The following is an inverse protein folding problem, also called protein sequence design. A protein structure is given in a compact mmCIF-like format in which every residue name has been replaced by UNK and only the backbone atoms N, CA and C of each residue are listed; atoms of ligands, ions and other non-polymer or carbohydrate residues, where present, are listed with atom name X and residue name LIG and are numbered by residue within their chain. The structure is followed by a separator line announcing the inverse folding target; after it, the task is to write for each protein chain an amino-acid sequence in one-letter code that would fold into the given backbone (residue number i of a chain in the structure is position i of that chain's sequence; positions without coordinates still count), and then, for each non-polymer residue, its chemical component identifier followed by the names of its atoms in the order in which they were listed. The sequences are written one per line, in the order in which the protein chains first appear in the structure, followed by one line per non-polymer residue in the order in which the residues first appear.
data_IF_101627619994
#
_entry.id   IF_101627619994
#
_cell.length_a   1.000
_cell.length_b   1.000
_cell.length_c   1.000
_cell.angle_alpha   90.00
_cell.angle_beta   90.00
_cell.angle_gamma   90.00
#
_symmetry.space_group_name_H-M   'P 1'
#
loop_
_entity.id
_entity.type
_entity.pdbx_description
1 polymer ?
#
# COMPACT_ATOMS: atom_id res chain seq x y z
N UNK A 1 1.30 -9.88 9.35
CA UNK A 1 1.35 -8.61 10.41
C UNK A 1 1.23 -7.53 9.39
N UNK A 2 1.95 -6.84 8.31
CA UNK A 2 1.29 -5.25 8.10
C UNK A 2 -0.34 -5.51 7.68
N UNK A 3 -0.46 -5.96 6.72
CA UNK A 3 -1.81 -5.79 6.10
C UNK A 3 -2.85 -6.26 6.84
N UNK A 4 -2.61 -7.14 7.47
CA UNK A 4 -3.59 -8.05 8.58
C UNK A 4 -3.71 -7.18 10.34
N UNK A 5 -2.68 -6.44 10.27
CA UNK A 5 -2.65 -4.96 11.12
C UNK A 5 -3.70 -4.26 10.79
N UNK A 6 -3.24 -3.68 9.64
CA UNK A 6 -4.66 -2.58 9.06
C UNK A 6 -5.81 -3.32 8.63
N UNK A 7 -5.99 -4.17 8.63
CA UNK A 7 -7.76 -4.76 8.52
C UNK A 7 -7.85 -4.78 9.57
N UNK A 8 -7.08 -5.36 10.75
CA UNK A 8 -7.45 -5.50 12.59
C UNK A 8 -7.93 -4.10 12.94
N UNK A 9 -7.18 -3.08 12.63
CA UNK A 9 -7.06 -1.69 13.30
C UNK A 9 -8.38 -1.04 12.68
N UNK A 10 -8.63 -1.12 10.92
CA UNK A 10 -8.76 -0.02 10.40
C UNK A 10 -9.79 -1.27 9.57
N UNK A 11 -10.54 -2.40 10.04
CA UNK A 11 -12.17 -2.94 9.28
C UNK A 11 -11.12 -3.40 8.01
N UNK A 12 -11.80 -4.39 7.50
CA UNK A 12 -11.54 -5.05 6.62
C UNK A 12 -11.31 -4.24 4.90
N UNK A 13 -12.44 -3.11 5.13
CA UNK A 13 -12.40 -2.38 3.81
C UNK A 13 -11.08 -1.19 3.20
N UNK A 14 -10.39 -1.01 4.63
CA UNK A 14 -9.30 -0.41 4.22
C UNK A 14 -8.16 -0.76 3.49
N UNK A 15 -8.04 -1.92 3.04
CA UNK A 15 -7.40 -2.18 1.93
C UNK A 15 -7.55 -1.94 0.43
N UNK A 16 -8.94 -1.14 0.49
CA UNK A 16 -9.29 -0.92 -0.83
C UNK A 16 -8.54 0.23 -0.95
N UNK A 17 -8.35 0.99 -0.09
CA UNK A 17 -7.42 2.49 0.06
C UNK A 17 -5.87 1.98 0.04
N UNK A 18 -5.19 1.11 0.45
CA UNK A 18 -3.91 1.03 0.07
C UNK A 18 -3.69 0.53 -1.43
N UNK A 19 -2.04 1.10 -1.57
CA UNK A 19 -1.05 1.14 -2.40
C UNK A 19 0.10 1.22 -2.09
N UNK A 20 0.85 -0.57 -2.49
CA UNK A 20 2.04 -0.42 -2.28
C UNK A 20 3.09 0.06 -2.81
N UNK A 21 4.34 0.88 -1.93
CA UNK A 21 5.51 1.97 -2.55
C UNK A 21 6.35 1.08 -2.67
N UNK A 22 7.18 0.30 -3.52
CA UNK A 22 8.21 0.07 -3.26
C UNK A 22 9.49 1.23 -3.98
N UNK A 23 10.37 1.05 -3.09
CA UNK A 23 11.45 2.46 -3.38
C UNK A 23 13.31 1.53 -3.85
N UNK A 24 13.63 2.53 -4.12
CA UNK A 24 14.83 1.92 -4.53
C UNK A 24 16.12 3.08 -4.26
N UNK A 25 17.20 2.69 -3.75
CA UNK A 25 18.27 3.89 -4.20
C UNK A 25 19.52 4.07 -5.91
N UNK A 26 19.36 2.89 -6.12
CA UNK A 26 20.16 2.44 -7.41
C UNK A 26 19.03 1.65 -8.57
N UNK A 27 19.64 2.44 -9.69
CA UNK A 27 18.40 2.19 -10.53
C UNK A 27 18.19 0.20 -11.59
N UNK A 28 19.57 -0.63 -10.83
CA UNK A 28 19.77 -1.59 -11.07
C UNK A 28 18.64 -2.62 -10.04
N UNK A 29 18.06 -1.52 -9.06
CA UNK A 29 17.29 -2.36 -8.04
C UNK A 29 16.03 -2.13 -8.48
N UNK A 30 15.99 -1.28 -9.37
CA UNK A 30 14.41 -1.22 -9.78
C UNK A 30 14.07 -2.07 -11.20
N UNK A 31 15.15 -2.79 -11.78
CA UNK A 31 14.97 -4.10 -12.42
C UNK A 31 14.54 -5.25 -12.00
N UNK A 32 15.04 -5.40 -10.40
CA UNK A 32 15.45 -6.30 -9.32
C UNK A 32 13.32 -6.41 -9.10
N UNK A 33 13.26 -5.41 -8.37
CA UNK A 33 11.63 -5.13 -8.18
C UNK A 33 11.00 -5.76 -9.07
N UNK A 34 10.99 -4.86 -10.06
CA UNK A 34 10.06 -5.47 -11.22
C UNK A 34 10.63 -7.30 -12.15
N UNK A 35 11.51 -7.56 -11.65
CA UNK A 35 11.53 -9.35 -11.75
C UNK A 35 10.50 -9.90 -10.67
N UNK A 36 10.98 -9.53 -9.43
CA UNK A 36 10.51 -9.88 -7.97
C UNK A 36 9.20 -10.29 -8.21
N UNK A 37 8.39 -8.77 -8.19
CA UNK A 37 6.89 -8.88 -8.29
C UNK A 37 6.49 -9.64 -9.42
N UNK A 38 7.36 -9.96 -10.71
CA UNK A 38 6.80 -11.37 -11.38
C UNK A 38 6.63 -12.52 -11.27
N UNK A 39 7.78 -12.71 -10.42
CA UNK A 39 8.25 -14.41 -10.05
C UNK A 39 7.95 -14.63 -8.87
N UNK A 40 7.82 -14.12 -7.46
CA UNK A 40 7.82 -14.03 -6.41
C UNK A 40 6.58 -14.05 -6.15
N UNK A 41 5.52 -15.81 -5.70
CA UNK A 41 4.36 -15.50 -5.37
C UNK A 41 4.41 -14.88 -4.28
N UNK A 42 4.88 -14.84 -2.92
CA UNK A 42 4.66 -13.92 -1.80
C UNK A 42 4.31 -12.66 -2.24
N UNK A 43 4.88 -11.97 -2.93
CA UNK A 43 4.83 -10.55 -3.44
C UNK A 43 3.85 -10.47 -4.62
N UNK A 44 3.18 -11.56 -4.98
CA UNK A 44 2.36 -11.74 -6.03
C UNK A 44 0.56 -11.36 -5.07
N UNK A 45 0.67 -12.97 -4.01
CA UNK A 45 -0.14 -12.48 -3.25
C UNK A 45 -0.59 -11.18 -2.48
N UNK A 46 0.39 -10.63 -1.82
CA UNK A 46 0.81 -9.26 -1.40
C UNK A 46 -0.04 -8.14 -2.28
N UNK A 47 0.36 -8.20 -3.54
CA UNK A 47 -0.01 -7.32 -4.19
C UNK A 47 -1.52 -7.29 -4.55
N UNK A 48 -1.97 -8.67 -4.79
CA UNK A 48 -3.52 -9.24 -5.12
C UNK A 48 -4.59 -8.56 -4.00
N UNK A 49 -3.65 -8.95 -2.88
CA UNK A 49 -4.57 -7.99 -1.83
C UNK A 49 -4.86 -6.66 -1.73
N UNK A 50 -3.73 -6.17 -2.39
CA UNK A 50 -4.50 -4.35 -2.49
C UNK A 50 -4.65 -4.07 -3.78
N UNK A 51 -5.61 -5.71 -4.50
CA UNK A 51 -6.41 -4.81 -5.77
C UNK A 51 -5.32 -4.80 -7.12
N UNK A 52 -3.84 -5.23 -6.97
CA UNK A 52 -2.53 -5.00 -7.97
C UNK A 52 -2.21 -3.72 -7.53
N UNK A 53 -2.45 -2.91 -6.65
CA UNK A 53 -2.11 -1.54 -7.01
C UNK A 53 -0.55 -1.51 -6.33
N UNK A 54 0.25 -1.06 -6.90
CA UNK A 54 2.06 -0.63 -6.63
C UNK A 54 1.93 0.35 -7.47
N UNK A 55 3.35 0.78 -6.80
CA UNK A 55 4.22 1.86 -7.65
C UNK A 55 5.58 1.83 -7.30
N UNK A 56 6.49 1.78 -8.22
CA UNK A 56 7.78 1.51 -8.02
C UNK A 56 8.84 3.22 -7.95
N UNK A 57 9.60 3.62 -6.99
CA UNK A 57 10.25 5.01 -7.00
C UNK A 57 11.53 5.07 -6.25
N UNK A 58 12.02 5.87 -6.71
CA UNK A 58 13.56 6.08 -6.28
C UNK A 58 12.93 6.80 -5.07
N UNK A 59 14.21 6.43 -3.73
CA UNK A 59 13.85 6.87 -2.53
C UNK A 59 14.37 8.41 -2.50
N UNK A 60 14.90 9.09 -3.20
CA UNK A 60 15.00 10.54 -3.23
C UNK A 60 13.89 11.01 -3.85
N UNK A 61 12.94 10.49 -4.83
CA UNK A 61 11.77 11.28 -5.52
C UNK A 61 12.05 12.71 -5.89
N UNK A 62 13.24 12.80 -6.40
CA UNK A 62 13.29 14.11 -7.14
C UNK A 62 12.92 13.99 -8.71
N UNK A 63 13.06 12.97 -9.25
CA UNK A 63 12.56 12.67 -10.33
C UNK A 63 11.05 12.91 -10.71
N UNK A 64 11.07 14.26 -10.99
CA UNK A 64 9.36 14.21 -11.78
C UNK A 64 8.33 13.73 -12.49
N UNK A 65 9.47 12.42 -13.40
CA UNK A 65 8.24 11.73 -14.04
C UNK A 65 7.72 10.69 -12.77
N UNK A 66 8.81 10.05 -11.69
CA UNK A 66 8.11 9.34 -11.00
C UNK A 66 7.40 10.19 -10.13
N UNK A 67 7.14 10.89 -9.79
CA UNK A 67 6.29 11.58 -8.83
C UNK A 67 5.06 11.61 -9.45
N UNK A 68 4.80 12.35 -11.21
CA UNK A 68 3.61 12.21 -11.41
C UNK A 68 3.25 10.79 -11.84
N UNK A 69 3.81 9.58 -11.58
CA UNK A 69 3.32 8.84 -12.01
C UNK A 69 2.92 8.31 -10.57
N UNK A 70 3.41 8.51 -9.41
CA UNK A 70 2.86 8.14 -7.97
C UNK A 70 1.70 9.13 -8.36
N UNK A 71 1.71 10.20 -8.75
CA UNK A 71 0.17 11.03 -7.99
C UNK A 71 -0.66 10.76 -9.18
N UNK A 72 -0.29 10.35 -10.55
CA UNK A 72 -1.40 9.54 -11.65
C UNK A 72 -2.21 7.83 -10.99
N UNK A 73 -1.19 7.18 -10.26
CA UNK A 73 -2.16 6.17 -9.70
C UNK A 73 -2.71 6.30 -8.09
N UNK A 74 -2.13 7.61 -6.96
CA UNK A 74 -3.40 8.43 -5.90
C UNK A 74 -4.32 8.94 -6.79
N UNK A 75 -4.63 8.95 -8.01
CA UNK A 75 -5.68 9.47 -8.49
C UNK A 75 -6.55 8.90 -8.58
N UNK A 76 -5.75 7.73 -9.70
CA UNK A 76 -6.81 6.15 -10.24
C UNK A 76 -7.33 5.76 -8.90
N UNK A 77 -6.40 5.33 -7.51
CA UNK A 77 -6.49 4.77 -6.49
C UNK A 77 -8.09 5.54 -5.71
N UNK A 78 -8.04 7.07 -5.68
CA UNK A 78 -8.83 7.76 -5.15
C UNK A 78 -10.57 7.69 -6.35
N UNK A 79 -10.43 7.49 -7.58
CA UNK A 79 -11.22 6.96 -8.36
C UNK A 79 -11.94 6.29 -8.23
N UNK A 80 -11.53 4.66 -7.82
CA UNK A 80 -11.41 3.56 -7.88
C UNK A 80 -12.71 3.65 -6.81
N UNK A 81 -12.48 4.26 -5.35
CA UNK A 81 -12.88 4.32 -4.08
C UNK A 81 -13.55 5.82 -4.47
N UNK A 82 -14.49 5.95 -5.45
CA UNK A 82 -15.39 6.91 -5.70
C UNK A 82 -15.36 8.35 -5.57
N UNK A 83 -13.70 8.55 -5.14
CA UNK A 83 -13.61 9.96 -4.85
C UNK A 83 -13.65 10.06 -2.68
N UNK A 84 -14.00 8.71 -2.89
CA UNK A 84 -14.23 8.45 -1.36
C UNK A 84 -13.09 8.47 -0.83
N UNK A 85 -12.56 9.33 0.52
CA UNK A 85 -11.80 8.94 1.71
C UNK A 85 -11.99 7.86 2.44
N UNK A 86 -11.27 6.95 2.61
CA UNK A 86 -11.21 5.71 4.41
C UNK A 86 -11.62 6.75 5.37
N UNK A 87 -13.13 6.09 5.56
CA UNK A 87 -13.78 6.49 6.72
C UNK A 87 -13.71 5.57 7.50
N UNK A 88 -13.61 5.02 8.91
CA UNK A 88 -13.88 3.80 9.27
C UNK A 88 -13.43 4.39 11.30
N UNK A 89 -14.12 3.43 12.61
CA UNK A 89 -14.19 4.04 13.45
C UNK A 89 -13.10 3.12 13.94
N UNK A 90 -12.22 3.86 14.08
CA UNK A 90 -10.75 3.32 14.69
C UNK A 90 -10.98 2.83 16.12
N UNK A 91 -11.11 1.01 16.02
CA UNK A 91 -11.63 0.35 17.38
C UNK A 91 -10.69 0.57 18.31
N UNK A 92 -10.61 1.24 19.32
CA UNK A 92 -9.98 1.26 20.36
C UNK A 92 -10.41 0.01 20.68
N UNK A 93 -9.06 -0.67 21.30
CA UNK A 93 -9.68 -1.23 22.14
C UNK A 93 -9.23 -1.09 23.58
N UNK A 94 -9.97 -0.59 24.41
CA UNK A 94 -10.12 -0.35 25.52
C UNK A 94 -9.53 -1.59 26.39
N UNK A 95 -8.02 -1.26 26.70
CA UNK A 95 -7.26 -1.92 27.71
C UNK A 95 -7.79 -1.27 29.09
N UNK A 96 -9.16 -1.68 29.28
CA UNK A 96 -9.73 -1.33 30.82
C UNK A 96 -9.25 -2.40 31.37
N UNK A 97 -8.33 -2.34 32.42
CA UNK A 97 -7.58 -3.78 33.32
C UNK A 97 -9.06 -4.38 33.49
N UNK A 98 -8.51 -5.93 33.90
CA UNK A 98 -8.67 -6.58 34.57
C UNK A 98 -7.46 -6.74 35.94
N UNK A 99 -7.99 -6.20 36.83
CA UNK A 99 -7.15 -6.49 38.02
C UNK A 99 -8.60 -7.63 38.64
N UNK A 100 -7.51 -8.48 39.20
CA UNK A 100 -7.98 -9.56 40.53
C UNK A 100 -6.78 -10.47 40.28
#
# INVERSE_FOLDING_TARGET
MGLEWLQRVFGDTVIQFVMILFTYEREEECNTIKYDLKKNPVLEQLLEKCGGRYQTCNKMMNNQSEMRDLMKKIEHLLNENQQRHYTGVIIKKNTAGSGL
#
